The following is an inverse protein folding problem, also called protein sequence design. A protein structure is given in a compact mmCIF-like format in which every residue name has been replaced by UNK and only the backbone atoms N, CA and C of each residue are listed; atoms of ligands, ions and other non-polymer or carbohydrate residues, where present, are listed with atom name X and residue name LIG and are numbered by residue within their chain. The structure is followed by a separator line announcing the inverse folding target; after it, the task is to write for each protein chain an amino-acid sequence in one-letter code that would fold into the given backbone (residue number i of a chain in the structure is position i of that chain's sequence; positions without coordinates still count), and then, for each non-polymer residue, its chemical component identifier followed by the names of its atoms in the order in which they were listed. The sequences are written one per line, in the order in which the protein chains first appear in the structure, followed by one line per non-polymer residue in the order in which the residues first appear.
data_IF_618440040969
#
_entry.id   IF_618440040969
#
_cell.length_a   1.000
_cell.length_b   1.000
_cell.length_c   1.000
_cell.angle_alpha   90.00
_cell.angle_beta   90.00
_cell.angle_gamma   90.00
#
_symmetry.space_group_name_H-M   'P 1'
#
loop_
_entity.id
_entity.type
_entity.pdbx_description
1 polymer ?
#
# COMPACT_ATOMS: atom_id res chain seq x y z
N UNK A 1 1.49 -18.12 -1.86
CA UNK A 1 1.06 -17.08 -0.33
C UNK A 1 1.07 -16.01 -0.52
N UNK A 2 1.92 -15.21 -1.46
CA UNK A 2 1.66 -13.77 -1.64
C UNK A 2 0.16 -13.40 -2.37
N UNK A 3 -0.53 -14.11 -3.38
CA UNK A 3 -1.58 -13.23 -4.31
C UNK A 3 -2.57 -13.34 -3.04
N UNK A 4 -2.91 -14.79 -2.14
CA UNK A 4 -3.79 -14.50 -0.95
C UNK A 4 -4.01 -13.71 -0.13
N UNK A 5 -2.63 -13.58 -0.15
CA UNK A 5 -2.48 -12.34 1.07
C UNK A 5 -2.81 -10.82 0.94
N UNK A 6 -2.75 -10.65 -0.77
CA UNK A 6 -3.03 -9.58 -1.46
C UNK A 6 -4.40 -9.60 -1.24
N UNK A 7 -5.09 -10.46 -1.81
CA UNK A 7 -6.85 -10.46 -1.98
C UNK A 7 -7.34 -10.21 -0.35
N UNK A 8 -6.60 -10.87 0.44
CA UNK A 8 -6.79 -10.38 1.89
C UNK A 8 -6.92 -9.10 1.83
N UNK A 9 -5.66 -8.48 1.92
CA UNK A 9 -5.49 -6.77 1.87
C UNK A 9 -6.27 -5.92 1.05
N UNK A 10 -6.37 -6.40 0.46
CA UNK A 10 -7.84 -5.59 -0.49
C UNK A 10 -8.88 -5.68 -0.12
N UNK A 11 -9.52 -7.10 0.46
CA UNK A 11 -10.27 -6.74 0.82
C UNK A 11 -10.75 -6.40 2.34
N UNK A 12 -9.76 -6.21 2.88
CA UNK A 12 -9.30 -5.78 4.10
C UNK A 12 -9.61 -3.95 3.92
N UNK A 13 -8.57 -3.76 3.01
CA UNK A 13 -8.54 -2.14 2.90
C UNK A 13 -10.54 -1.63 2.23
N UNK A 14 -11.15 -2.36 1.39
CA UNK A 14 -12.29 -2.20 0.85
C UNK A 14 -13.44 -1.89 1.64
N UNK A 15 -12.90 -3.39 3.01
CA UNK A 15 -14.18 -2.94 4.08
C UNK A 15 -13.35 -1.83 5.07
N UNK A 16 -12.14 -1.34 5.44
CA UNK A 16 -11.93 -0.34 6.05
C UNK A 16 -12.30 1.11 5.33
N UNK A 17 -12.65 1.31 4.10
CA UNK A 17 -13.03 2.44 3.20
C UNK A 17 -14.42 2.15 3.50
N UNK A 18 -15.59 1.38 3.29
CA UNK A 18 -16.80 1.41 2.84
C UNK A 18 -16.95 1.44 4.90
N UNK A 19 -16.61 1.41 5.91
CA UNK A 19 -17.20 1.44 7.51
C UNK A 19 -15.84 2.67 8.30
N UNK A 20 -15.22 2.91 7.56
CA UNK A 20 -14.39 4.44 7.78
C UNK A 20 -13.27 3.54 8.85
N UNK A 21 -13.44 2.36 8.80
CA UNK A 21 -12.14 1.98 9.87
C UNK A 21 -10.53 2.10 9.65
N UNK A 22 -10.34 3.46 10.08
CA UNK A 22 -9.03 4.00 9.74
C UNK A 22 -7.69 2.79 9.63
N UNK A 23 -7.61 1.43 10.98
CA UNK A 23 -6.36 0.54 11.15
C UNK A 23 -7.04 -0.35 9.56
N UNK A 24 -8.30 -0.30 9.37
CA UNK A 24 -8.29 -1.19 8.24
C UNK A 24 -8.36 -0.87 6.88
N UNK A 25 -8.52 0.95 6.57
CA UNK A 25 -7.84 1.44 5.21
C UNK A 25 -5.99 1.31 5.47
N UNK A 26 -5.73 1.40 6.56
CA UNK A 26 -3.81 1.27 6.76
C UNK A 26 -3.34 0.48 6.41
N UNK A 27 -4.04 -0.49 7.06
CA UNK A 27 -3.30 -2.13 7.00
C UNK A 27 -3.44 -2.80 5.44
N UNK A 28 -4.79 -2.67 5.44
CA UNK A 28 -4.72 -3.04 4.02
C UNK A 28 -4.07 -2.75 3.00
N UNK A 29 -4.17 -1.10 2.80
CA UNK A 29 -3.65 -0.06 1.20
C UNK A 29 -1.98 -0.68 1.62
N UNK A 30 -1.78 -0.25 2.45
CA UNK A 30 -0.26 -0.30 2.73
C UNK A 30 0.45 -2.06 2.47
N UNK A 31 -0.27 -2.59 3.08
CA UNK A 31 -0.06 -3.78 3.20
C UNK A 31 -0.20 -4.83 1.49
N UNK A 32 -1.17 -4.22 0.34
CA UNK A 32 -1.34 -4.89 -0.32
C UNK A 32 0.01 -4.26 -1.44
N UNK A 33 0.19 -3.18 -0.88
CA UNK A 33 1.21 -2.56 -1.79
C UNK A 33 2.23 -3.71 -2.02
N UNK A 34 3.32 -3.61 -0.50
CA UNK A 34 3.85 -4.53 -0.09
C UNK A 34 3.80 -6.24 -0.98
N UNK A 35 2.65 -6.49 -0.85
CA UNK A 35 2.48 -7.69 -1.88
C UNK A 35 2.63 -7.86 -3.19
N UNK A 36 2.53 -6.62 -3.67
CA UNK A 36 2.37 -6.38 -5.33
C UNK A 36 3.43 -6.26 -5.28
N UNK A 37 4.46 -5.72 -4.52
CA UNK A 37 5.74 -5.96 -4.97
C UNK A 37 6.96 -6.98 -4.94
N UNK A 38 6.54 -7.34 -3.70
CA UNK A 38 6.88 -8.83 -3.74
C UNK A 38 6.45 -9.61 -4.42
N UNK A 39 5.34 -9.79 -5.25
CA UNK A 39 5.27 -10.77 -6.24
C UNK A 39 5.67 -10.69 -7.58
N UNK A 40 6.96 -9.57 -8.02
CA UNK A 40 7.92 -8.94 -8.80
C UNK A 40 7.29 -9.01 -10.18
N UNK A 41 6.43 -8.75 -10.50
CA UNK A 41 5.03 -9.09 -11.52
C UNK A 41 5.69 -7.94 -12.30
N UNK A 42 5.57 -6.29 -12.33
CA UNK A 42 6.03 -6.10 -13.30
C UNK A 42 6.10 -4.66 -12.94
N UNK A 43 7.61 -4.22 -12.86
CA UNK A 43 8.21 -2.80 -12.26
C UNK A 43 7.04 -1.96 -12.39
N UNK A 44 6.60 -1.08 -13.64
CA UNK A 44 5.64 -0.52 -13.62
C UNK A 44 4.11 -0.61 -12.74
N UNK A 45 3.55 -1.48 -12.74
CA UNK A 45 2.59 -2.03 -11.84
C UNK A 45 2.89 -1.95 -10.64
N UNK A 46 3.95 -2.08 -10.13
CA UNK A 46 4.66 -1.82 -8.51
C UNK A 46 4.51 -0.19 -8.01
N UNK A 47 4.75 0.72 -9.53
CA UNK A 47 4.87 1.86 -9.23
C UNK A 47 3.53 2.59 -8.93
N UNK A 48 3.14 1.86 -10.20
CA UNK A 48 1.27 2.64 -10.27
C UNK A 48 0.47 2.21 -9.15
N UNK A 49 0.80 1.07 -8.49
CA UNK A 49 -0.14 0.53 -7.31
C UNK A 49 0.30 1.70 -6.03
N UNK A 50 1.63 1.69 -5.68
CA UNK A 50 1.93 2.59 -4.56
C UNK A 50 1.72 3.98 -4.66
N UNK A 51 1.45 4.68 -6.01
CA UNK A 51 1.43 5.57 -6.35
C UNK A 51 0.18 5.86 -6.11
N UNK A 52 -1.35 5.16 -6.23
CA UNK A 52 -2.94 5.09 -6.33
C UNK A 52 -3.08 4.48 -4.77
N UNK A 53 -2.36 3.99 -3.55
CA UNK A 53 -2.30 3.53 -2.60
C UNK A 53 -2.18 4.40 -2.09
N UNK A 54 -0.69 4.83 -2.03
CA UNK A 54 -0.94 6.53 -1.48
C UNK A 54 -1.78 7.32 -1.64
N UNK A 55 -1.66 7.98 -2.59
CA UNK A 55 -3.13 8.94 -2.90
C UNK A 55 -4.33 8.61 -2.40
N UNK A 56 -4.86 7.25 -2.55
CA UNK A 56 -6.55 6.72 -1.85
C UNK A 56 -6.44 6.96 -0.45
N UNK A 57 -5.17 6.50 0.37
CA UNK A 57 -5.06 6.44 1.55
C UNK A 57 -4.38 7.77 2.29
N UNK A 58 -3.96 8.84 1.66
CA UNK A 58 -3.82 10.28 1.86
C UNK A 58 -5.13 10.60 2.00
N UNK A 59 -5.91 10.86 0.83
CA UNK A 59 -7.03 11.54 0.81
C UNK A 59 -8.07 10.75 1.86
N UNK A 60 -7.63 9.72 1.69
CA UNK A 60 -8.88 8.86 3.41
C UNK A 60 -8.59 9.51 4.53
N UNK A 61 -7.14 9.82 4.69
CA UNK A 61 -6.92 9.90 6.16
C UNK A 61 -7.25 11.33 6.50
N UNK A 62 -6.94 12.32 5.70
CA UNK A 62 -7.21 13.81 5.07
C UNK A 62 -8.55 13.87 5.76
N UNK A 63 -9.42 13.44 4.83
CA UNK A 63 -10.78 13.49 5.31
C UNK A 63 -11.71 13.19 6.63
N UNK A 64 -11.19 12.22 7.46
CA UNK A 64 -10.97 11.34 8.68
C UNK A 64 -10.49 12.55 9.65
N UNK A 65 -10.00 13.27 9.28
CA UNK A 65 -9.01 14.08 10.11
C UNK A 65 -7.92 13.37 10.99
N UNK A 66 -7.65 12.03 10.61
CA UNK A 66 -6.75 11.68 11.33
C UNK A 66 -5.14 11.72 10.85
N UNK A 67 -4.40 12.37 11.37
CA UNK A 67 -3.22 13.15 10.69
C UNK A 67 -2.17 11.99 11.64
N UNK A 68 -2.20 11.43 12.62
CA UNK A 68 -1.52 10.10 12.81
C UNK A 68 -1.35 9.30 11.65
N UNK A 69 -2.02 8.72 11.62
CA UNK A 69 -2.25 7.78 10.55
C UNK A 69 -1.91 8.25 9.14
N UNK A 70 -2.38 9.24 8.55
CA UNK A 70 -1.49 9.70 7.57
C UNK A 70 -0.38 10.20 7.48
N UNK A 71 0.45 10.76 8.81
CA UNK A 71 1.82 10.44 8.67
C UNK A 71 2.57 9.36 8.47
N UNK A 72 2.11 8.02 9.70
CA UNK A 72 2.32 6.73 9.61
C UNK A 72 1.98 6.17 8.33
N UNK A 73 1.02 6.57 7.52
CA UNK A 73 0.50 5.89 6.19
C UNK A 73 1.87 6.25 4.85
N UNK A 74 2.08 7.68 4.76
CA UNK A 74 3.52 8.59 3.92
C UNK A 74 4.79 7.78 4.61
N UNK A 75 5.05 6.97 5.83
CA UNK A 75 6.44 6.63 5.83
C UNK A 75 6.37 5.12 5.17
N UNK A 76 5.27 4.28 5.63
CA UNK A 76 4.77 2.83 4.68
C UNK A 76 4.91 2.67 3.45
N UNK A 77 4.14 4.05 2.45
CA UNK A 77 4.83 3.77 1.45
C UNK A 77 5.80 4.44 1.13
N UNK A 78 7.00 5.00 1.75
CA UNK A 78 7.92 5.34 1.13
C UNK A 78 8.44 4.36 1.91
N UNK A 79 8.54 3.29 2.59
CA UNK A 79 9.34 2.13 2.69
C UNK A 79 8.58 1.33 1.85
N UNK A 80 7.94 1.17 0.71
CA UNK A 80 7.33 0.16 -0.10
C UNK A 80 8.42 0.90 -1.17
N UNK A 81 8.08 1.98 -1.31
CA UNK A 81 9.01 2.48 -2.59
C UNK A 81 10.65 2.62 -2.62
N UNK A 82 10.81 2.49 -1.41
CA UNK A 82 12.37 1.82 -1.12
C UNK A 82 12.71 0.41 -1.51
N UNK A 83 11.50 -0.45 -1.17
CA UNK A 83 11.75 -1.97 -0.90
C UNK A 83 11.53 -2.05 -2.69
N UNK A 84 10.27 -1.35 -3.81
CA UNK A 84 10.44 -1.71 -5.04
C UNK A 84 12.43 -1.25 -5.65
N UNK A 85 12.66 -0.25 -4.71
CA UNK A 85 13.78 0.31 -5.55
C UNK A 85 15.19 -0.45 -5.41
N UNK A 86 15.15 -1.31 -4.38
CA UNK A 86 15.69 -1.99 -3.90
C UNK A 86 15.76 -3.79 -4.86
N UNK A 87 14.78 -4.30 -5.09
CA UNK A 87 14.45 -5.28 -5.46
C UNK A 87 14.47 -5.26 -7.32
N UNK A 88 14.13 -4.20 -7.79
CA UNK A 88 14.46 -3.41 -9.16
C UNK A 88 16.03 -3.34 -9.48
N UNK A 89 16.76 -3.12 -8.38
CA UNK A 89 18.46 -2.46 -8.50
C UNK A 89 18.96 -4.06 -8.81
N UNK A 90 18.34 -5.40 -7.73
CA UNK A 90 18.99 -6.60 -7.73
C UNK A 90 18.83 -7.15 -9.27
N UNK A 91 17.52 -6.95 -9.87
CA UNK A 91 17.31 -7.86 -10.95
C UNK A 91 18.03 -7.54 -12.42
N UNK A 92 18.55 -5.61 -12.68
CA UNK A 92 19.89 -5.50 -13.14
C UNK A 92 21.12 -5.98 -12.90
N UNK A 93 21.48 -5.94 -12.04
CA UNK A 93 22.82 -6.70 -11.52
C UNK A 93 22.82 -8.21 -11.75
#
# INVERSE_FOLDING_TARGET
MNVFLLIFFILLAIAGLIFKVDAGVFAGLGLATWQVIRLRINKTLNLVTILITTIMGSVYFYITDNTLFLILFIFIELYNLLGHISITRREES
#
